data_IF_082848290360
#
_entry.id   IF_082848290360
#
_cell.length_a   1.000
_cell.length_b   1.000
_cell.length_c   1.000
_cell.angle_alpha   90.00
_cell.angle_beta   90.00
_cell.angle_gamma   90.00
#
_symmetry.space_group_name_H-M   'P 1'
#
loop_
_entity.id
_entity.type
_entity.pdbx_description
1 polymer ?
#
# COMPACT_ATOMS: atom_id res chain seq x y z
N UNK A 1 -36.50 17.49 -48.99
CA UNK A 1 -37.79 17.25 -48.76
C UNK A 1 -38.84 16.26 -49.93
N UNK A 2 -38.32 15.36 -50.05
CA UNK A 2 -39.58 14.47 -50.51
C UNK A 2 -40.16 13.13 -50.11
N UNK A 3 -41.35 13.01 -50.52
CA UNK A 3 -42.37 12.47 -49.40
C UNK A 3 -42.66 11.09 -50.85
N UNK A 4 -42.99 9.85 -50.14
CA UNK A 4 -43.52 8.39 -50.13
C UNK A 4 -44.39 8.02 -51.32
N UNK A 5 -43.83 6.96 -51.96
CA UNK A 5 -45.26 5.71 -52.19
C UNK A 5 -44.68 4.59 -51.93
N UNK A 6 -45.56 3.83 -51.74
CA UNK A 6 -45.79 2.56 -51.40
C UNK A 6 -46.15 1.21 -52.44
N UNK A 7 -46.05 0.03 -51.56
CA UNK A 7 -47.09 -1.00 -52.42
C UNK A 7 -45.43 -2.53 -53.18
N UNK A 8 -45.61 -3.59 -52.81
CA UNK A 8 -46.54 -4.52 -52.58
C UNK A 8 -46.19 -5.71 -51.71
N UNK A 9 -46.76 -6.73 -51.12
CA UNK A 9 -47.21 -8.47 -51.00
C UNK A 9 -45.94 -9.22 -51.25
N UNK A 10 -45.96 -10.28 -50.09
CA UNK A 10 -45.30 -11.24 -50.35
C UNK A 10 -46.14 -12.28 -48.92
N UNK A 11 -47.59 -12.78 -49.37
CA UNK A 11 -48.51 -13.68 -48.65
C UNK A 11 -47.49 -14.99 -48.00
N UNK A 12 -47.45 -15.54 -47.24
CA UNK A 12 -47.48 -17.23 -47.72
C UNK A 12 -47.77 -18.21 -45.86
N UNK A 13 -49.02 -18.66 -45.55
CA UNK A 13 -49.77 -19.41 -44.48
C UNK A 13 -49.38 -20.69 -44.63
N UNK A 14 -49.84 -21.02 -42.77
CA UNK A 14 -49.77 -22.25 -42.54
C UNK A 14 -49.40 -22.43 -41.20
N UNK A 15 -50.34 -22.39 -40.22
CA UNK A 15 -51.35 -23.05 -39.46
C UNK A 15 -50.99 -24.51 -39.05
N UNK A 16 -50.77 -25.41 -38.16
CA UNK A 16 -52.12 -25.46 -36.88
C UNK A 16 -50.87 -26.00 -35.57
N UNK A 17 -50.94 -25.91 -34.38
CA UNK A 17 -52.36 -26.24 -33.72
C UNK A 17 -51.76 -25.62 -32.09
N UNK A 18 -53.10 -25.25 -31.55
CA UNK A 18 -52.98 -24.93 -30.19
C UNK A 18 -53.15 -26.26 -29.29
N UNK A 19 -52.41 -25.88 -28.31
CA UNK A 19 -53.09 -26.89 -26.97
C UNK A 19 -53.41 -25.60 -26.30
N UNK A 20 -54.20 -25.27 -25.60
CA UNK A 20 -54.87 -24.65 -24.64
C UNK A 20 -54.70 -25.40 -23.46
N UNK A 21 -54.31 -25.36 -21.79
CA UNK A 21 -55.01 -25.18 -20.70
C UNK A 21 -54.17 -24.14 -19.70
N UNK A 22 -55.71 -23.39 -19.27
CA UNK A 22 -55.90 -22.38 -18.81
C UNK A 22 -55.58 -22.79 -17.46
N UNK A 23 -54.23 -21.73 -16.89
CA UNK A 23 -54.97 -21.89 -14.68
C UNK A 23 -54.03 -20.67 -14.66
N UNK A 24 -54.82 -19.32 -14.00
CA UNK A 24 -54.50 -18.61 -13.18
C UNK A 24 -54.09 -19.22 -11.73
N UNK A 25 -53.16 -18.97 -11.06
CA UNK A 25 -52.87 -18.86 -9.84
C UNK A 25 -51.71 -17.55 -9.62
N UNK A 26 -51.98 -16.26 -9.50
CA UNK A 26 -50.87 -15.80 -8.67
C UNK A 26 -50.02 -16.86 -7.14
N UNK A 27 -49.09 -16.47 -7.13
CA UNK A 27 -47.98 -17.27 -6.55
C UNK A 27 -46.85 -16.45 -6.38
N UNK A 28 -46.36 -15.77 -5.26
CA UNK A 28 -45.24 -14.63 -5.27
C UNK A 28 -44.22 -15.46 -5.12
N UNK A 29 -43.55 -15.29 -5.82
CA UNK A 29 -41.83 -15.84 -6.10
C UNK A 29 -41.12 -14.29 -6.42
N UNK A 30 -41.14 -13.82 -5.67
CA UNK A 30 -40.11 -13.37 -5.26
C UNK A 30 -38.58 -14.43 -5.15
N UNK A 31 -38.22 -14.31 -6.37
CA UNK A 31 -37.05 -14.95 -6.63
C UNK A 31 -35.74 -14.19 -5.78
N UNK A 32 -35.72 -14.67 -4.68
CA UNK A 32 -34.87 -14.00 -3.43
C UNK A 32 -33.28 -14.54 -3.75
N UNK A 33 -32.71 -13.39 -5.14
CA UNK A 33 -31.64 -14.04 -5.64
C UNK A 33 -30.52 -13.78 -4.16
N UNK A 34 -30.34 -14.23 -3.47
CA UNK A 34 -29.54 -14.33 -2.48
C UNK A 34 -28.02 -14.49 -3.88
N UNK A 35 -27.95 -12.89 -3.69
CA UNK A 35 -26.91 -12.72 -3.96
C UNK A 35 -25.93 -13.00 -3.33
N UNK A 36 -25.12 -14.16 -3.08
CA UNK A 36 -23.70 -14.32 -2.23
C UNK A 36 -22.97 -13.69 -2.85
N UNK A 37 -22.56 -12.16 -2.33
CA UNK A 37 -21.67 -11.45 -2.26
C UNK A 37 -20.19 -12.31 -1.88
N UNK A 38 -20.08 -13.37 -2.76
CA UNK A 38 -18.67 -13.63 -3.27
C UNK A 38 -17.98 -12.03 -4.01
N UNK A 39 -18.03 -10.96 -3.04
CA UNK A 39 -16.90 -9.82 -3.04
C UNK A 39 -15.68 -10.10 -2.42
N UNK A 40 -15.12 -11.16 -2.29
CA UNK A 40 -13.13 -11.84 -2.25
C UNK A 40 -13.11 -10.33 -2.52
N UNK A 41 -12.97 -9.02 -1.70
CA UNK A 41 -12.45 -7.79 -2.37
C UNK A 41 -11.06 -8.71 -2.60
N UNK A 42 -10.49 -8.45 -3.98
CA UNK A 42 -9.00 -8.81 -4.15
C UNK A 42 -7.94 -7.99 -3.21
N UNK A 43 -7.09 -8.29 -3.01
CA UNK A 43 -6.09 -8.49 -1.83
C UNK A 43 -5.43 -7.48 -2.53
N UNK A 44 -4.65 -6.34 -2.17
CA UNK A 44 -4.57 -5.32 -2.87
C UNK A 44 -2.88 -5.04 -2.43
N UNK A 45 -1.92 -5.38 -3.40
CA UNK A 45 -0.54 -5.18 -3.45
C UNK A 45 0.16 -4.38 -3.83
N UNK A 46 1.25 -3.86 -3.10
CA UNK A 46 1.97 -2.68 -3.14
C UNK A 46 3.25 -3.23 -4.63
N UNK A 47 3.37 -2.64 -6.01
CA UNK A 47 3.96 -3.26 -6.99
C UNK A 47 5.57 -3.43 -5.97
N UNK A 48 6.33 -4.50 -6.74
CA UNK A 48 7.67 -4.38 -6.25
C UNK A 48 8.85 -3.15 -6.45
N UNK A 49 9.21 -3.07 -5.38
CA UNK A 49 10.59 -2.01 -5.75
C UNK A 49 11.90 -2.55 -5.26
N UNK A 50 12.47 -1.93 -6.54
CA UNK A 50 14.48 -2.29 -6.41
C UNK A 50 14.96 -0.96 -7.15
N UNK A 51 15.71 -0.39 -5.76
CA UNK A 51 16.73 0.94 -6.02
C UNK A 51 18.39 0.08 -5.75
N UNK A 52 18.83 0.98 -6.14
CA UNK A 52 20.09 0.69 -6.42
C UNK A 52 21.49 2.16 -6.35
N UNK A 53 22.27 2.93 -5.41
CA UNK A 53 22.78 3.80 -6.11
C UNK A 53 24.26 3.86 -4.92
N UNK A 54 25.36 4.57 -5.13
CA UNK A 54 26.44 4.83 -4.72
C UNK A 54 26.25 5.86 -3.89
N UNK A 55 26.82 5.64 -2.43
CA UNK A 55 26.86 6.97 -1.20
C UNK A 55 28.54 6.81 -1.25
N UNK A 56 29.00 8.21 -1.23
CA UNK A 56 30.13 8.52 -0.80
C UNK A 56 30.23 8.62 0.95
N UNK A 57 31.12 7.69 1.50
CA UNK A 57 31.32 7.89 3.23
C UNK A 57 32.50 8.30 3.57
N UNK A 58 32.71 8.84 3.81
CA UNK A 58 34.06 9.60 4.07
C UNK A 58 34.81 9.58 2.88
N UNK A 59 36.16 9.07 3.06
CA UNK A 59 37.09 8.98 2.02
C UNK A 59 36.68 7.47 1.41
N UNK A 60 35.24 6.46 1.53
CA UNK A 60 35.51 5.21 1.06
C UNK A 60 33.53 5.85 0.15
N UNK A 61 33.97 4.34 -0.61
CA UNK A 61 32.17 4.84 -1.11
C UNK A 61 31.64 3.28 -1.18
N UNK A 62 30.15 3.25 -0.91
CA UNK A 62 30.01 2.16 -0.79
C UNK A 62 28.58 2.34 -1.61
N UNK A 63 28.09 0.89 -1.99
CA UNK A 63 26.34 0.47 -3.26
C UNK A 63 25.77 0.22 -1.96
N UNK A 64 24.33 0.42 -2.56
CA UNK A 64 23.19 0.56 -1.29
C UNK A 64 22.01 -0.24 -2.34
N UNK A 65 21.84 -1.47 -1.93
CA UNK A 65 20.15 -1.85 -2.73
C UNK A 65 19.16 -1.77 -1.63
N UNK A 66 17.86 -1.22 -2.06
CA UNK A 66 16.62 -1.40 -1.47
C UNK A 66 15.44 -2.15 -2.46
N UNK A 67 14.98 -3.31 -1.58
CA UNK A 67 14.35 -4.09 -2.52
C UNK A 67 13.08 -4.25 -1.27
N UNK A 68 11.87 -4.30 -2.10
CA UNK A 68 10.69 -4.03 -1.24
C UNK A 68 9.53 -5.03 -2.24
N UNK A 69 8.87 -6.02 -1.54
CA UNK A 69 7.88 -6.61 -2.26
C UNK A 69 6.81 -6.95 -0.71
N UNK A 70 5.47 -7.45 -1.48
CA UNK A 70 4.53 -7.97 -0.62
C UNK A 70 4.88 -9.45 -0.20
N UNK A 71 4.34 -9.83 0.79
CA UNK A 71 4.54 -11.08 1.50
C UNK A 71 2.87 -11.80 1.53
N UNK A 72 2.46 -12.57 1.17
CA UNK A 72 0.99 -13.03 1.28
C UNK A 72 0.99 -13.89 2.18
N UNK A 73 2.39 -14.50 2.95
CA UNK A 73 1.74 -15.47 3.82
C UNK A 73 1.68 -14.48 5.25
N UNK A 74 2.06 -12.94 5.15
CA UNK A 74 1.97 -12.08 6.20
C UNK A 74 0.52 -11.86 6.68
N UNK A 75 0.17 -11.76 7.75
CA UNK A 75 -1.25 -11.11 7.89
C UNK A 75 -2.03 -9.49 7.79
N UNK A 76 -3.27 -10.11 6.73
CA UNK A 76 -3.51 -8.73 5.69
C UNK A 76 -3.99 -7.99 6.80
N UNK A 77 -3.64 -6.74 6.24
CA UNK A 77 -4.13 -5.06 7.02
C UNK A 77 -5.87 -4.92 6.27
N UNK A 78 -6.42 -4.39 7.01
CA UNK A 78 -7.84 -3.97 6.90
C UNK A 78 -8.13 -2.79 7.06
N UNK A 79 -8.40 -1.80 6.24
CA UNK A 79 -8.79 -0.32 6.20
C UNK A 79 -10.18 0.14 6.90
N UNK A 80 -10.58 0.29 7.13
CA UNK A 80 -11.67 1.48 7.78
C UNK A 80 -13.26 0.82 6.91
N UNK A 81 -13.05 0.90 5.44
CA UNK A 81 -13.61 0.31 4.45
C UNK A 81 -13.53 -0.91 4.29
N UNK A 82 -12.90 -1.73 4.80
CA UNK A 82 -13.09 -3.52 4.38
C UNK A 82 -12.20 -3.74 3.55
N UNK A 83 -11.21 -3.08 2.89
CA UNK A 83 -10.36 -3.17 1.95
C UNK A 83 -8.88 -3.98 2.17
N UNK A 84 -8.27 -5.40 1.92
CA UNK A 84 -7.55 -5.99 2.41
C UNK A 84 -6.07 -5.23 1.47
N UNK A 85 -5.05 -5.63 2.40
CA UNK A 85 -3.99 -5.14 1.49
C UNK A 85 -2.66 -6.53 2.24
N UNK A 86 -2.23 -6.54 1.40
CA UNK A 86 -0.81 -7.46 1.70
C UNK A 86 0.30 -6.49 2.33
N UNK A 87 1.03 -6.78 3.55
CA UNK A 87 2.15 -6.44 4.16
C UNK A 87 3.21 -6.82 3.38
N UNK A 88 4.27 -5.82 3.65
CA UNK A 88 5.39 -6.10 2.98
C UNK A 88 6.75 -6.32 3.49
N UNK A 89 7.93 -6.69 2.93
CA UNK A 89 9.14 -6.83 3.25
C UNK A 89 10.00 -6.04 2.70
N UNK A 90 10.85 -5.70 3.28
CA UNK A 90 12.20 -4.54 2.64
C UNK A 90 13.51 -5.14 3.17
N UNK A 91 13.98 -5.72 2.11
CA UNK A 91 15.40 -5.85 2.01
C UNK A 91 16.29 -4.61 1.91
N UNK A 92 17.35 -4.31 2.82
CA UNK A 92 18.33 -3.62 2.41
C UNK A 92 19.93 -4.31 2.39
N UNK A 93 20.72 -3.92 1.82
CA UNK A 93 22.07 -4.58 1.34
C UNK A 93 22.93 -3.30 0.98
N UNK A 94 24.06 -3.85 2.12
CA UNK A 94 24.82 -2.84 1.60
C UNK A 94 26.32 -3.61 1.22
N UNK A 95 26.96 -3.06 0.71
CA UNK A 95 28.31 -3.35 0.02
C UNK A 95 29.30 -2.68 -0.04
N UNK A 96 30.48 -2.65 0.41
CA UNK A 96 31.53 -1.51 0.24
C UNK A 96 32.75 -2.60 -0.47
N UNK A 97 32.73 -2.28 -2.19
CA UNK A 97 33.19 -3.24 -2.81
C UNK A 97 32.85 -4.22 -3.07
N UNK A 98 33.46 -5.62 -3.61
CA UNK A 98 32.48 -6.36 -3.48
C UNK A 98 32.64 -7.59 -1.52
N UNK A 99 32.66 -6.64 -0.94
CA UNK A 99 32.51 -6.71 0.41
C UNK A 99 31.24 -6.51 0.90
N UNK A 100 29.87 -7.59 1.10
CA UNK A 100 28.66 -7.50 1.78
C UNK A 100 29.29 -6.70 3.25
N UNK A 101 28.88 -5.48 3.65
CA UNK A 101 28.50 -5.12 4.84
C UNK A 101 27.94 -5.33 6.05
N UNK A 102 26.47 -5.08 5.21
CA UNK A 102 25.49 -5.27 5.52
C UNK A 102 24.23 -6.03 4.64
N UNK A 103 23.11 -7.03 5.53
CA UNK A 103 22.25 -7.51 4.97
C UNK A 103 21.19 -7.87 5.67
N UNK A 104 20.20 -7.04 5.71
CA UNK A 104 18.62 -7.48 6.65
C UNK A 104 17.21 -7.27 5.88
N UNK A 105 16.68 -8.32 6.04
CA UNK A 105 15.12 -7.83 5.79
C UNK A 105 14.30 -7.00 7.10
N UNK A 106 13.77 -6.41 6.63
CA UNK A 106 12.90 -5.99 7.41
C UNK A 106 11.26 -6.23 6.96
N UNK A 107 10.58 -6.04 8.76
CA UNK A 107 9.21 -6.44 8.27
C UNK A 107 8.41 -5.34 9.27
N UNK A 108 7.41 -5.25 8.74
CA UNK A 108 6.65 -3.99 9.47
C UNK A 108 6.50 -4.39 11.78
N UNK A 109 6.90 -5.78 11.72
CA UNK A 109 7.25 -6.35 13.10
C UNK A 109 8.82 -5.87 14.02
N UNK A 110 9.14 -5.57 12.71
CA UNK A 110 11.07 -4.88 12.99
C UNK A 110 10.71 -3.40 13.64
N UNK A 111 9.33 -2.87 13.62
CA UNK A 111 9.43 -1.86 13.92
C UNK A 111 8.20 -1.83 15.21
N UNK A 112 8.03 -2.74 15.67
CA UNK A 112 6.38 -2.33 16.31
C UNK A 112 6.91 -1.61 17.81
N UNK A 113 7.50 -1.98 18.56
CA UNK A 113 8.38 -1.06 19.83
C UNK A 113 8.04 0.59 19.32
N UNK A 114 8.11 0.83 18.28
CA UNK A 114 8.24 2.32 18.07
C UNK A 114 7.13 3.03 17.34
N UNK A 115 5.74 1.86 18.01
CA UNK A 115 4.40 2.00 17.47
C UNK A 115 3.69 1.78 18.32
N UNK A 116 1.68 2.05 18.57
CA UNK A 116 1.16 2.26 19.13
C UNK A 116 0.29 1.26 18.33
N UNK A 117 -0.36 0.41 19.16
CA UNK A 117 -1.14 -0.71 19.23
C UNK A 117 -1.80 -0.59 17.82
N UNK A 118 -2.54 0.29 17.64
CA UNK A 118 -4.20 0.56 17.33
C UNK A 118 -3.25 0.95 15.38
N UNK A 119 -2.43 2.05 15.38
CA UNK A 119 -1.68 2.18 14.22
C UNK A 119 -0.80 0.68 13.87
N UNK A 120 -0.17 0.03 14.63
CA UNK A 120 0.22 -1.11 13.70
C UNK A 120 -0.56 -1.97 13.19
N UNK A 121 -1.76 -2.28 13.98
CA UNK A 121 -2.76 -3.17 13.58
C UNK A 121 -3.13 -2.72 12.06
N UNK A 122 -3.33 -1.56 11.53
CA UNK A 122 -3.80 -1.37 10.28
C UNK A 122 -3.00 -0.61 9.49
N UNK A 123 -1.65 -0.48 9.50
CA UNK A 123 -0.59 -0.17 8.83
C UNK A 123 0.08 -1.19 8.34
N UNK A 124 0.97 -0.75 7.09
CA UNK A 124 1.54 -1.38 6.67
C UNK A 124 3.15 -0.88 6.49
N UNK A 125 4.09 -1.91 5.89
CA UNK A 125 5.91 -0.82 6.17
C UNK A 125 5.53 -1.16 4.70
N UNK A 126 5.91 0.80 4.10
CA UNK A 126 5.61 1.11 3.03
C UNK A 126 6.90 1.64 2.38
N UNK A 127 7.88 1.97 3.07
CA UNK A 127 9.43 2.76 2.23
C UNK A 127 10.36 2.42 2.78
N UNK A 128 11.54 2.61 2.57
CA UNK A 128 13.21 2.72 3.01
C UNK A 128 13.80 3.89 1.90
N UNK A 129 14.83 4.72 2.29
CA UNK A 129 15.32 5.51 1.48
C UNK A 129 16.74 5.99 2.02
N UNK A 130 17.41 5.97 1.18
CA UNK A 130 18.48 7.05 1.90
C UNK A 130 18.72 8.23 2.47
N UNK A 131 18.58 8.62 3.46
CA UNK A 131 18.56 10.13 3.95
C UNK A 131 19.76 10.76 3.93
N UNK A 132 20.79 10.43 4.38
CA UNK A 132 21.91 11.17 4.80
C UNK A 132 23.16 10.66 5.33
N UNK A 133 24.28 10.70 5.53
CA UNK A 133 25.58 10.54 6.18
C UNK A 133 25.46 11.55 7.47
N UNK A 134 24.96 10.51 8.90
CA UNK A 134 25.42 11.37 10.01
C UNK A 134 26.02 10.86 11.21
N UNK A 135 27.23 11.90 12.03
CA UNK A 135 28.06 11.41 12.50
C UNK A 135 28.82 10.23 12.04
N UNK A 136 29.39 10.04 11.14
CA UNK A 136 29.87 9.04 10.33
C UNK A 136 29.15 7.94 9.96
N UNK A 137 27.56 7.98 9.96
CA UNK A 137 27.10 6.66 9.91
C UNK A 137 25.87 7.06 8.89
N UNK A 138 25.51 6.01 8.08
CA UNK A 138 24.52 5.66 7.03
C UNK A 138 23.36 5.67 7.69
N UNK A 139 22.42 6.80 7.19
CA UNK A 139 20.85 7.04 7.86
C UNK A 139 19.86 6.28 6.70
N UNK A 140 19.15 5.69 6.96
CA UNK A 140 18.20 5.12 6.21
C UNK A 140 16.77 6.05 6.43
N UNK A 141 16.22 6.58 6.25
CA UNK A 141 14.23 6.55 6.17
C UNK A 141 13.80 5.42 5.80
N UNK A 142 12.82 5.84 6.66
CA UNK A 142 12.03 3.91 6.56
C UNK A 142 10.20 5.00 6.73
N UNK A 143 9.84 4.49 6.15
CA UNK A 143 8.29 4.59 6.40
C UNK A 143 6.70 3.70 6.65
N UNK A 144 6.56 3.45 7.99
CA UNK A 144 5.24 2.49 8.07
C UNK A 144 4.09 3.43 8.37
N UNK A 145 3.37 2.97 7.45
CA UNK A 145 1.73 4.10 6.47
C UNK A 145 0.77 3.38 6.66
N UNK A 146 -0.34 3.79 7.01
CA UNK A 146 -1.77 3.45 6.77
C UNK A 146 -1.47 3.17 5.18
N UNK A 147 -2.50 2.03 4.41
CA UNK A 147 -2.20 1.99 3.23
C UNK A 147 -3.00 2.81 1.90
N UNK A 148 -2.49 3.42 1.34
CA UNK A 148 -3.24 4.95 0.50
C UNK A 148 -3.58 6.04 1.01
N UNK A 149 -2.53 6.01 1.84
CA UNK A 149 -2.73 7.17 2.81
C UNK A 149 -1.41 8.26 3.01
N UNK A 150 -1.27 9.80 3.27
CA UNK A 150 -0.43 10.08 3.55
C UNK A 150 0.57 9.93 5.19
N UNK A 151 -0.48 9.21 5.90
CA UNK A 151 -0.35 8.96 7.29
C UNK A 151 0.56 8.28 7.55
N UNK A 152 1.98 8.75 8.03
CA UNK A 152 2.69 7.50 8.64
C UNK A 152 3.84 7.49 9.66
N UNK A 153 4.29 6.58 10.13
CA UNK A 153 5.25 6.80 11.41
C UNK A 153 6.53 7.26 10.98
N UNK A 154 7.25 8.24 10.43
CA UNK A 154 8.60 7.92 10.36
C UNK A 154 9.83 7.74 11.14
N UNK A 155 10.44 6.54 10.57
CA UNK A 155 11.51 6.12 11.24
C UNK A 155 13.32 6.10 10.55
N UNK A 156 14.12 6.34 11.51
CA UNK A 156 15.86 6.44 10.95
C UNK A 156 16.01 4.66 11.04
N UNK A 157 16.82 3.97 10.35
CA UNK A 157 17.87 2.71 10.91
C UNK A 157 19.23 3.82 10.92
N UNK A 158 20.39 3.83 11.44
CA UNK A 158 21.45 4.32 11.89
C UNK A 158 22.46 3.28 11.37
N UNK A 159 23.12 3.03 10.25
CA UNK A 159 24.09 1.47 10.29
C UNK A 159 25.44 2.15 10.25
N UNK A 160 26.22 1.60 10.74
CA UNK A 160 27.57 2.09 11.61
C UNK A 160 28.29 1.30 10.67
N UNK A 161 29.96 1.80 10.85
CA UNK A 161 30.86 1.37 9.85
C UNK A 161 31.36 -0.48 10.24
N UNK A 162 30.55 -0.88 11.29
CA UNK A 162 31.30 -1.95 11.77
C UNK A 162 29.95 -3.12 11.44
N UNK A 163 28.82 -2.71 10.61
CA UNK A 163 27.73 -2.82 10.21
C UNK A 163 26.46 -3.61 11.14
N UNK A 164 26.64 -3.00 12.84
CA UNK A 164 25.81 -2.77 13.60
C UNK A 164 24.93 -1.62 13.63
N UNK A 165 23.64 -1.66 13.73
CA UNK A 165 22.76 -0.49 13.68
C UNK A 165 21.21 -0.47 14.82
N UNK A 166 21.16 0.77 14.70
CA UNK A 166 19.86 1.39 15.66
C UNK A 166 19.08 1.61 14.73
N UNK A 167 17.77 1.94 15.64
CA UNK A 167 16.14 2.59 15.09
C UNK A 167 15.54 3.49 15.86
N UNK A 168 15.72 4.18 15.19
CA UNK A 168 14.77 5.29 16.09
C UNK A 168 13.64 6.02 15.60
N UNK A 169 12.90 6.56 16.27
CA UNK A 169 11.91 7.62 15.19
C UNK A 169 12.15 8.95 15.21
N UNK A 170 12.16 9.49 13.61
CA UNK A 170 12.73 10.32 12.88
C UNK A 170 11.59 11.52 13.39
N UNK A 171 11.97 12.17 14.98
CA UNK A 171 11.32 12.97 15.63
C UNK A 171 12.13 14.71 15.06
N UNK A 172 11.37 14.94 13.87
CA UNK A 172 11.38 16.35 13.50
C UNK A 172 10.53 17.33 14.83
N UNK A 173 11.08 17.46 15.80
CA UNK A 173 11.05 18.64 16.68
C UNK A 173 11.28 19.32 16.02
N UNK A 174 9.42 20.40 15.82
CA UNK A 174 9.42 21.56 15.32
C UNK A 174 9.82 22.19 16.46
N UNK A 175 10.92 22.91 16.92
CA UNK A 175 11.04 24.21 18.02
C UNK A 175 10.94 25.52 17.28
N UNK A 176 9.49 25.56 17.16
CA UNK A 176 8.84 26.53 17.30
C UNK A 176 9.38 27.53 18.72
N UNK A 177 10.33 27.80 18.77
CA UNK A 177 10.73 29.41 19.61
C UNK A 177 9.63 30.36 19.70
N UNK A 178 8.52 30.03 20.43
CA UNK A 178 7.95 31.25 20.31
C UNK A 178 8.61 32.51 20.88
N UNK A 179 8.97 33.49 20.72
CA UNK A 179 9.80 34.30 21.34
C UNK A 179 8.90 35.19 21.61
N UNK A 180 8.21 34.96 22.75
CA UNK A 180 7.46 35.94 23.61
C UNK A 180 8.21 37.34 23.86
N UNK A 181 8.19 38.30 22.98
CA UNK A 181 8.89 39.58 23.23
C UNK A 181 8.07 40.11 24.08
N UNK A 182 8.25 40.23 25.42
CA UNK A 182 8.04 41.01 26.91
C UNK A 182 8.72 42.49 26.27
N UNK A 183 8.41 43.23 25.93
CA UNK A 183 8.32 44.69 25.52
C UNK A 183 7.79 45.05 26.08
N UNK A 184 8.25 45.49 27.23
CA UNK A 184 8.00 46.59 27.85
C UNK A 184 6.53 47.83 27.72
N UNK A 185 5.85 47.58 28.05
CA UNK A 185 4.65 48.76 28.00
C UNK A 185 4.27 49.62 29.22
N UNK A 186 5.18 50.37 29.38
CA UNK A 186 4.57 51.63 30.64
C UNK A 186 4.67 51.09 32.05
#
# INVERSE_FOLDING_TARGET
>A
MKLHTAIMCGLLLGLFSACGDEKKAAGSDAETRIYSKDTASAVQKMNKYHYSDQIKWGSRSVTYQVDRHSVDSLPLVTDDAGTKYADNVITLTVNQGDRQLFQKTFYKRSFKEYMERDFYEHAILEGMAFDKVKDGNLCFAVSVSYPMSDLYIPLVITLRPDGSYDVAKDLVLDNVVETLDTTSAE
#
